data_IF_236837360392
#
_entry.id   IF_236837360392
#
_cell.length_a   1.000
_cell.length_b   1.000
_cell.length_c   1.000
_cell.angle_alpha   90.00
_cell.angle_beta   90.00
_cell.angle_gamma   90.00
#
_symmetry.space_group_name_H-M   'P 1'
#
loop_
_entity.id
_entity.type
_entity.pdbx_description
1 polymer ?
#
# COMPACT_ATOMS: atom_id res chain seq x y z
N UNK A 1 16.31 17.04 3.93
CA UNK A 1 16.06 16.64 2.75
C UNK A 1 15.78 14.97 2.66
N UNK A 2 14.57 14.79 1.44
CA UNK A 2 14.72 13.32 0.72
C UNK A 2 15.54 12.71 -0.02
N UNK A 3 16.90 13.31 -0.50
CA UNK A 3 17.51 12.76 -0.87
C UNK A 3 18.08 11.63 -1.04
N UNK A 4 17.99 10.34 -1.85
CA UNK A 4 18.66 8.97 -1.77
C UNK A 4 17.01 8.01 -0.70
N UNK A 5 15.77 9.11 -0.75
CA UNK A 5 14.89 8.28 -0.13
C UNK A 5 14.27 7.55 -1.54
N UNK A 6 13.41 6.55 -2.01
CA UNK A 6 12.95 5.92 -3.04
C UNK A 6 11.29 7.73 -3.16
N UNK A 7 10.80 7.04 -4.52
CA UNK A 7 9.92 8.25 -4.49
C UNK A 7 8.90 7.36 -3.74
N UNK A 8 8.82 5.70 -4.34
CA UNK A 8 7.60 5.24 -3.36
C UNK A 8 7.33 5.50 -2.12
N UNK A 9 8.86 5.28 -1.51
CA UNK A 9 9.00 5.49 0.11
C UNK A 9 7.81 7.08 0.70
N UNK A 10 8.44 8.22 -0.21
CA UNK A 10 8.04 9.18 -0.24
C UNK A 10 6.37 9.48 -0.08
N UNK A 11 5.55 8.88 -0.92
CA UNK A 11 4.66 8.48 -1.43
C UNK A 11 3.70 8.01 -0.26
N UNK A 12 4.69 7.07 0.40
CA UNK A 12 3.58 6.39 1.65
C UNK A 12 3.91 7.00 3.05
N UNK A 13 4.63 8.00 2.84
CA UNK A 13 4.31 8.81 4.31
C UNK A 13 3.09 9.30 4.35
N UNK A 14 2.20 9.74 2.99
CA UNK A 14 0.94 10.41 3.36
C UNK A 14 0.19 9.52 3.78
N UNK A 15 0.61 7.85 4.34
CA UNK A 15 -0.22 7.49 5.43
C UNK A 15 0.32 7.35 6.50
N UNK A 16 -0.77 7.97 7.47
CA UNK A 16 -0.64 7.54 8.95
C UNK A 16 -0.50 6.34 9.31
N UNK A 17 0.61 5.94 10.04
CA UNK A 17 0.70 4.16 10.46
C UNK A 17 -0.34 4.29 11.63
N UNK A 18 -0.30 4.83 13.16
CA UNK A 18 -1.74 4.40 13.53
C UNK A 18 -3.12 4.47 13.17
N UNK A 19 -2.97 5.25 11.63
CA UNK A 19 -4.59 5.22 11.36
C UNK A 19 -4.73 3.80 10.51
N UNK A 20 -3.79 3.46 9.82
CA UNK A 20 -4.01 2.10 9.29
C UNK A 20 -3.67 1.03 10.04
N UNK A 21 -3.54 1.25 11.38
CA UNK A 21 -3.29 0.02 12.28
C UNK A 21 -4.76 -0.09 13.15
N UNK A 22 -5.24 1.11 13.25
CA UNK A 22 -6.78 1.01 13.37
C UNK A 22 -7.42 0.44 12.12
N UNK A 23 -7.31 0.44 11.56
CA UNK A 23 -8.45 -0.08 10.01
C UNK A 23 -7.91 -1.73 10.26
N UNK A 24 -6.87 -1.67 10.52
CA UNK A 24 -6.56 -3.30 10.74
C UNK A 24 -6.86 -4.12 11.50
N UNK A 25 -7.39 -3.49 12.89
CA UNK A 25 -8.14 -4.10 13.91
C UNK A 25 -9.09 -4.10 14.11
N UNK A 26 -9.94 -2.89 12.82
CA UNK A 26 -11.46 -2.87 12.72
C UNK A 26 -11.87 -3.94 11.83
N UNK A 27 -10.94 -4.81 10.55
CA UNK A 27 -11.34 -5.90 9.55
C UNK A 27 -10.83 -7.02 10.00
N UNK A 28 -9.44 -6.57 10.49
CA UNK A 28 -8.40 -8.13 10.26
C UNK A 28 -8.15 -8.08 12.02
N UNK A 29 -9.42 -9.02 12.75
CA UNK A 29 -9.15 -8.53 14.37
C UNK A 29 -7.81 -9.67 15.03
N UNK A 30 -7.32 -10.80 14.27
CA UNK A 30 -6.18 -11.56 13.97
C UNK A 30 -4.77 -11.26 14.17
N UNK A 31 -4.69 -9.77 12.76
CA UNK A 31 -3.58 -9.46 12.48
C UNK A 31 -2.46 -9.70 13.33
N UNK A 32 -2.99 -9.78 14.80
CA UNK A 32 -1.04 -9.38 15.22
C UNK A 32 -0.39 -11.07 15.17
N UNK A 33 -1.23 -11.92 14.62
CA UNK A 33 -0.51 -13.02 14.49
C UNK A 33 -0.11 -13.31 13.68
N UNK A 34 -0.28 -13.04 12.37
CA UNK A 34 0.15 -13.02 10.66
C UNK A 34 1.68 -12.62 10.78
N UNK A 35 2.53 -13.57 10.26
CA UNK A 35 4.11 -13.39 9.88
C UNK A 35 4.30 -11.97 8.82
N UNK A 36 2.98 -12.22 7.76
CA UNK A 36 2.99 -11.43 6.65
C UNK A 36 2.19 -10.29 7.09
N UNK A 37 2.41 -9.46 7.44
CA UNK A 37 1.50 -8.21 7.82
C UNK A 37 0.57 -8.10 6.70
N UNK A 38 -0.61 -7.04 7.00
CA UNK A 38 -1.23 -6.26 6.37
C UNK A 38 -0.61 -5.21 5.82
N UNK A 39 0.10 -4.57 6.19
CA UNK A 39 1.33 -3.30 6.10
C UNK A 39 1.80 -3.86 4.75
N UNK A 40 2.73 -5.24 5.10
CA UNK A 40 3.37 -5.69 3.79
C UNK A 40 2.86 -6.06 2.62
N UNK A 41 1.55 -6.29 2.93
CA UNK A 41 0.42 -6.52 1.31
C UNK A 41 0.19 -5.93 0.79
N UNK A 42 -0.12 -4.91 1.69
CA UNK A 42 -0.13 -3.10 1.05
C UNK A 42 0.62 -2.66 0.34
N UNK A 43 1.81 -2.96 1.08
CA UNK A 43 3.27 -2.20 0.21
C UNK A 43 3.24 -3.25 -1.29
N UNK A 44 3.10 -4.24 -1.04
CA UNK A 44 3.38 -4.98 -2.19
C UNK A 44 2.38 -4.53 -3.04
N UNK A 45 1.61 -4.55 -3.37
CA UNK A 45 0.04 -3.98 -3.79
C UNK A 45 0.03 -2.72 -4.61
N UNK A 46 0.79 -1.65 -3.77
CA UNK A 46 0.92 -0.42 -3.73
C UNK A 46 2.04 0.33 -4.84
N UNK A 47 3.43 -0.91 -4.53
CA UNK A 47 4.61 -0.92 -5.49
C UNK A 47 3.98 -1.58 -6.58
N UNK A 48 3.29 -2.71 -6.90
CA UNK A 48 2.58 -3.14 -8.14
C UNK A 48 1.95 -2.16 -9.30
N UNK A 49 1.09 -1.13 -8.00
CA UNK A 49 0.22 -0.34 -9.08
C UNK A 49 0.76 0.84 -9.19
N UNK A 50 1.61 1.52 -8.86
CA UNK A 50 2.88 2.50 -8.98
C UNK A 50 3.84 1.99 -10.33
N UNK A 51 4.38 0.91 -10.26
CA UNK A 51 5.42 1.01 -11.28
C UNK A 51 5.01 0.04 -12.41
N UNK A 52 3.22 -0.18 -12.64
CA UNK A 52 2.72 -1.20 -13.60
C UNK A 52 3.25 -2.13 -13.41
N UNK A 53 3.09 -3.44 -12.81
CA UNK A 53 3.33 -4.56 -12.84
C UNK A 53 2.34 -5.80 -12.97
N UNK A 54 2.45 -6.54 -14.01
CA UNK A 54 1.47 -7.10 -15.00
C UNK A 54 0.97 -8.51 -13.69
N UNK A 55 1.76 -8.51 -13.45
CA UNK A 55 0.81 -10.53 -12.47
C UNK A 55 2.10 -9.86 -10.71
N UNK A 56 1.27 -11.00 -10.21
CA UNK A 56 1.75 -11.13 -8.79
C UNK A 56 3.78 -11.54 -8.69
N UNK A 57 3.99 -12.47 -9.68
CA UNK A 57 4.86 -13.11 -10.06
C UNK A 57 6.13 -12.01 -10.29
N UNK A 58 5.76 -10.76 -11.45
CA UNK A 58 6.61 -9.87 -11.95
C UNK A 58 6.81 -8.84 -10.44
N UNK A 59 6.38 -8.58 -9.76
CA UNK A 59 6.03 -7.88 -8.66
C UNK A 59 6.90 -8.29 -7.69
N UNK A 60 6.22 -9.71 -7.34
CA UNK A 60 7.70 -10.19 -6.32
C UNK A 60 9.37 -10.50 -6.87
N UNK A 61 8.84 -10.53 -8.12
CA UNK A 61 10.82 -10.46 -9.10
C UNK A 61 11.30 -9.12 -8.48
N UNK A 62 10.49 -8.22 -8.98
CA UNK A 62 11.39 -6.83 -8.89
C UNK A 62 11.26 -6.13 -7.83
N UNK A 63 10.48 -6.95 -6.74
CA UNK A 63 10.49 -6.51 -5.31
C UNK A 63 12.08 -7.41 -5.07
N UNK A 64 11.87 -8.40 -4.72
CA UNK A 64 13.06 -9.46 -4.69
C UNK A 64 14.52 -8.64 -5.35
N UNK A 65 14.42 -8.51 -6.33
CA UNK A 65 15.38 -8.12 -7.23
C UNK A 65 16.18 -6.75 -6.17
N UNK A 66 15.57 -6.30 -5.96
CA UNK A 66 15.85 -4.58 -4.83
C UNK A 66 16.12 -4.82 -3.85
N UNK A 67 16.49 -5.88 -3.17
CA UNK A 67 16.62 -6.48 -1.44
C UNK A 67 17.49 -5.51 -0.64
N UNK A 68 17.97 -4.59 -1.39
CA UNK A 68 18.54 -3.36 -0.48
C UNK A 68 18.19 -2.32 -0.36
N UNK A 69 17.17 -2.38 -0.87
CA UNK A 69 16.20 -0.89 -1.14
C UNK A 69 14.50 -1.69 -0.01
N UNK A 70 14.45 -2.84 0.17
CA UNK A 70 12.78 -3.50 0.65
C UNK A 70 13.36 -2.85 2.08
N UNK A 71 14.78 -2.90 2.95
CA UNK A 71 14.65 -2.91 4.12
C UNK A 71 14.07 -1.27 4.54
N UNK A 72 14.46 -0.26 3.33
CA UNK A 72 14.31 1.14 3.58
C UNK A 72 12.70 1.18 2.91
N UNK A 73 12.09 0.27 2.85
CA UNK A 73 10.80 0.32 2.45
C UNK A 73 9.47 -0.44 3.35
N UNK A 74 9.93 -0.81 4.52
CA UNK A 74 9.73 -1.44 5.64
C UNK A 74 9.13 -2.54 5.80
N UNK A 75 10.27 -3.47 5.03
CA UNK A 75 9.80 -4.85 4.48
C UNK A 75 10.98 -5.77 5.46
N UNK A 76 10.75 -6.22 6.54
CA UNK A 76 11.58 -7.00 6.90
C UNK A 76 11.87 -8.25 6.77
N UNK A 77 11.37 -8.90 5.93
CA UNK A 77 11.26 -10.36 5.10
C UNK A 77 11.16 -10.41 3.85
N UNK A 78 11.83 -11.64 3.47
CA UNK A 78 11.73 -11.74 1.86
C UNK A 78 10.10 -11.94 1.58
N UNK A 79 10.13 -11.95 0.32
CA UNK A 79 7.94 -11.79 0.00
C UNK A 79 7.81 -13.22 -0.91
N UNK A 80 7.34 -14.09 -1.05
CA UNK A 80 6.79 -15.33 -1.41
C UNK A 80 5.35 -14.65 -2.08
N UNK A 81 5.51 -14.84 -3.27
CA UNK A 81 4.17 -14.91 -4.11
C UNK A 81 3.09 -15.83 -3.92
N UNK A 82 2.97 -16.85 -3.41
CA UNK A 82 2.22 -17.87 -2.90
C UNK A 82 1.12 -17.05 -1.49
N UNK A 83 2.39 -16.33 -1.04
CA UNK A 83 1.95 -15.74 0.36
C UNK A 83 1.68 -14.55 0.22
N UNK A 84 1.51 -13.61 -0.78
CA UNK A 84 0.85 -12.42 -1.12
C UNK A 84 -0.56 -12.97 -1.83
N UNK A 85 -0.54 -14.13 -2.41
CA UNK A 85 -1.37 -14.48 -3.46
C UNK A 85 -2.69 -14.74 -2.44
N UNK A 86 -2.20 -15.95 -1.10
CA UNK A 86 -3.25 -16.11 -0.71
C UNK A 86 -3.94 -14.79 0.79
N UNK A 87 -2.93 -13.79 0.81
CA UNK A 87 -3.19 -12.80 1.18
C UNK A 87 -4.19 -12.20 0.74
N UNK A 88 -4.29 -11.57 -0.47
CA UNK A 88 -5.12 -11.41 -1.53
C UNK A 88 -6.42 -11.69 -1.45
N UNK A 89 -6.40 -13.24 -1.47
CA UNK A 89 -7.68 -13.84 -1.66
C UNK A 89 -8.50 -14.35 -0.31
N UNK A 90 -7.90 -13.89 0.81
CA UNK A 90 -8.47 -14.44 1.87
C UNK A 90 -8.69 -13.20 2.85
N UNK A 91 -7.52 -11.91 3.26
CA UNK A 91 -8.22 -10.94 3.73
C UNK A 91 -9.18 -9.96 3.31
N UNK A 92 -9.86 -9.26 4.36
CA UNK A 92 -11.24 -8.53 3.91
C UNK A 92 -10.85 -7.43 2.97
N UNK A 93 -11.43 -7.05 2.03
CA UNK A 93 -11.11 -6.04 1.08
C UNK A 93 -11.59 -4.69 2.00
N UNK A 94 -12.10 -4.41 2.42
CA UNK A 94 -12.91 -3.45 3.30
C UNK A 94 -11.66 -2.67 3.51
N UNK A 95 -11.09 -3.16 4.42
CA UNK A 95 -9.33 -2.70 4.96
C UNK A 95 -9.06 -1.60 3.99
N UNK A 96 -8.64 -1.95 2.30
CA UNK A 96 -8.40 -1.43 1.75
C UNK A 96 -9.36 -0.79 1.15
N UNK A 97 -10.58 -0.86 1.23
CA UNK A 97 -11.48 0.18 0.58
C UNK A 97 -11.41 1.61 1.94
N UNK A 98 -11.31 1.05 2.99
CA UNK A 98 -11.14 2.32 3.92
C UNK A 98 -9.90 3.16 3.61
N UNK A 99 -9.10 2.45 3.64
CA UNK A 99 -7.88 2.94 3.51
C UNK A 99 -7.62 3.93 2.19
N UNK A 100 -8.64 3.71 0.77
CA UNK A 100 -8.98 4.58 0.14
C UNK A 100 -9.68 5.55 0.26
N UNK A 101 -10.66 5.27 0.89
CA UNK A 101 -11.42 6.24 0.92
C UNK A 101 -10.93 7.63 1.92
N UNK A 102 -9.84 7.61 2.82
CA UNK A 102 -9.43 8.10 3.61
C UNK A 102 -8.16 9.33 2.82
N UNK A 103 -7.37 8.65 2.08
CA UNK A 103 -6.89 9.04 1.04
C UNK A 103 -7.38 9.54 0.39
N UNK A 104 -8.55 9.57 -0.56
CA UNK A 104 -9.34 10.21 -1.20
C UNK A 104 -9.82 11.29 -0.26
N UNK A 105 -10.07 11.64 0.86
CA UNK A 105 -10.40 12.86 1.66
C UNK A 105 -9.44 13.51 1.68
N UNK A 106 -8.25 12.99 1.79
CA UNK A 106 -6.69 13.38 1.94
C UNK A 106 -6.55 14.55 0.89
N UNK A 107 -6.69 13.81 -0.37
CA UNK A 107 -6.81 14.40 -1.50
C UNK A 107 -7.78 15.59 -1.89
N UNK A 108 -8.65 15.26 -1.49
CA UNK A 108 -10.22 16.37 -1.58
C UNK A 108 -9.17 17.83 -1.19
N UNK A 109 -9.02 17.48 0.32
CA UNK A 109 -8.48 19.01 0.54
C UNK A 109 -7.41 19.66 0.44
N UNK A 110 -6.14 18.73 -0.01
CA UNK A 110 -5.15 19.08 -0.53
C UNK A 110 -5.31 20.41 -1.32
N UNK A 111 -6.07 19.28 -2.60
CA UNK A 111 -6.80 19.76 -3.94
C UNK A 111 -8.36 21.24 -3.79
N UNK A 112 -8.66 21.45 -3.08
CA UNK A 112 -9.50 22.48 -2.53
C UNK A 112 -8.72 23.49 -3.42
N UNK A 113 -9.58 24.26 -4.47
CA UNK A 113 -9.54 25.45 -4.97
C UNK A 113 -8.42 25.39 -6.16
N UNK A 114 -7.69 24.28 -6.68
CA UNK A 114 -6.96 24.21 -7.59
C UNK A 114 -8.43 23.67 -8.66
N UNK A 115 -7.54 24.18 -10.06
CA UNK A 115 -9.01 23.65 -11.28
C UNK A 115 -8.13 22.23 -11.78
N UNK A 116 -8.47 21.02 -10.90
CA UNK A 116 -8.05 20.12 -11.34
C UNK A 116 -8.72 19.63 -12.19
N UNK A 117 -8.19 19.21 -13.74
CA UNK A 117 -8.90 18.65 -14.62
C UNK A 117 -9.70 17.20 -14.55
N UNK A 118 -9.05 16.34 -13.51
CA UNK A 118 -9.41 15.30 -12.90
C UNK A 118 -10.55 15.42 -12.18
N UNK A 119 -11.61 14.44 -12.53
CA UNK A 119 -12.95 14.48 -11.65
C UNK A 119 -12.16 13.18 -10.68
N UNK A 120 -12.45 13.51 -9.42
CA UNK A 120 -11.92 12.77 -8.41
C UNK A 120 -13.01 11.97 -7.31
N UNK A 121 -14.63 12.49 -8.33
CA UNK A 121 -15.26 11.77 -7.97
C UNK A 121 -15.92 10.51 -9.05
N UNK A 122 -15.59 10.82 -9.79
CA UNK A 122 -15.72 9.57 -11.23
C UNK A 122 -14.36 8.65 -10.85
N UNK A 123 -13.34 8.82 -10.16
CA UNK A 123 -12.24 8.58 -10.42
C UNK A 123 -12.16 7.10 -9.04
N UNK A 124 -13.16 7.15 -8.09
CA UNK A 124 -13.12 6.65 -7.17
C UNK A 124 -14.02 4.85 -7.20
N UNK A 125 -14.39 4.93 -8.32
CA UNK A 125 -15.20 3.68 -8.77
C UNK A 125 -14.39 2.81 -9.71
#
# INVERSE_FOLDING_TARGET
>A
MNQGRPVFSQVLDQIHPQQFDRMVCRYIPHAARMDFSCWDQFLCMAFAQLTFRSSLRDTVDCLMARRDVLYHLGFRSPIRRSTLADANERRDWRLFAALAESLIRKARRLYQGDALEIDLEATAY
#
